data_IF_367165421017
#
_entry.id   IF_367165421017
#
_cell.length_a   1.000
_cell.length_b   1.000
_cell.length_c   1.000
_cell.angle_alpha   90.00
_cell.angle_beta   90.00
_cell.angle_gamma   90.00
#
_symmetry.space_group_name_H-M   'P 1'
#
loop_
_entity.id
_entity.type
_entity.pdbx_description
1 polymer ?
#
# COMPACT_ATOMS: atom_id res chain seq x y z
N UNK A 1 -2.91 -10.55 68.55
CA UNK A 1 -2.48 -9.56 67.39
C UNK A 1 -1.83 -10.93 67.04
N UNK A 2 -3.30 -10.71 65.83
CA UNK A 2 -2.67 -11.55 64.90
C UNK A 2 -2.49 -10.76 63.66
N UNK A 3 -1.48 -11.29 63.20
CA UNK A 3 -0.71 -11.20 62.18
C UNK A 3 -1.39 -12.30 60.78
N UNK A 4 -1.60 -11.52 60.04
CA UNK A 4 -2.27 -11.92 58.76
C UNK A 4 -1.31 -12.03 57.78
N UNK A 5 -0.45 -13.13 57.68
CA UNK A 5 0.31 -13.33 56.08
C UNK A 5 -0.57 -13.37 55.24
N UNK A 6 0.04 -12.06 54.26
CA UNK A 6 -0.58 -11.64 52.94
C UNK A 6 -0.14 -12.39 52.14
N UNK A 7 -0.45 -13.16 52.33
CA UNK A 7 0.08 -14.47 50.56
C UNK A 7 0.18 -13.62 49.44
N UNK A 8 1.26 -13.38 49.03
CA UNK A 8 1.54 -13.07 47.57
C UNK A 8 0.88 -14.46 46.54
N UNK A 9 -0.20 -14.40 45.58
CA UNK A 9 -0.52 -14.94 45.01
C UNK A 9 0.39 -15.10 43.93
N UNK A 10 1.41 -15.36 43.98
CA UNK A 10 2.22 -15.69 43.10
C UNK A 10 1.46 -15.98 41.46
N UNK A 11 0.86 -15.14 40.30
CA UNK A 11 -0.20 -15.68 39.46
C UNK A 11 1.10 -15.87 38.40
N UNK A 12 0.84 -17.66 38.23
CA UNK A 12 2.06 -18.30 37.40
C UNK A 12 1.17 -18.15 36.04
N UNK A 13 1.51 -17.15 35.54
CA UNK A 13 1.43 -16.90 33.90
C UNK A 13 1.66 -18.45 33.57
N UNK A 14 0.94 -18.83 32.99
CA UNK A 14 1.37 -20.29 32.64
C UNK A 14 1.39 -19.48 30.84
N UNK A 15 2.63 -19.20 30.66
CA UNK A 15 3.46 -18.63 29.18
C UNK A 15 3.83 -19.94 28.57
N UNK A 16 3.20 -20.33 27.44
CA UNK A 16 3.69 -21.83 26.29
C UNK A 16 4.74 -21.28 26.19
N UNK A 17 5.70 -22.31 25.78
CA UNK A 17 7.09 -22.70 26.08
C UNK A 17 7.57 -22.42 24.44
N UNK A 18 8.76 -21.59 23.98
CA UNK A 18 8.79 -21.39 22.89
C UNK A 18 10.01 -22.73 22.49
N UNK A 19 9.59 -23.10 21.23
CA UNK A 19 10.97 -23.99 21.15
C UNK A 19 11.60 -23.54 19.84
N UNK A 20 13.00 -23.29 19.93
CA UNK A 20 13.60 -23.23 18.54
C UNK A 20 13.75 -24.28 17.48
N UNK A 21 13.64 -23.84 16.31
CA UNK A 21 13.16 -24.39 14.83
C UNK A 21 14.64 -25.59 14.62
N UNK A 22 15.91 -25.06 14.82
CA UNK A 22 16.55 -25.82 14.79
C UNK A 22 17.17 -26.86 15.45
N UNK A 23 17.43 -26.28 17.11
CA UNK A 23 18.25 -27.29 17.71
C UNK A 23 16.58 -28.10 18.71
N UNK A 24 15.35 -27.75 18.32
CA UNK A 24 14.26 -28.32 19.05
C UNK A 24 14.30 -28.14 21.12
N UNK A 25 15.38 -27.05 21.07
CA UNK A 25 15.51 -26.58 22.43
C UNK A 25 14.26 -25.80 22.92
N UNK A 26 14.02 -26.14 24.06
CA UNK A 26 12.44 -25.68 24.73
C UNK A 26 13.10 -24.80 25.89
N UNK A 27 12.52 -23.33 25.52
CA UNK A 27 12.51 -22.60 26.49
C UNK A 27 11.16 -22.15 27.20
N UNK A 28 10.90 -21.65 28.04
CA UNK A 28 10.22 -21.19 28.82
C UNK A 28 10.56 -19.88 29.99
N UNK A 29 11.67 -19.08 29.43
CA UNK A 29 12.05 -17.92 30.14
C UNK A 29 11.72 -16.87 28.72
N UNK A 30 10.44 -15.58 29.47
CA UNK A 30 10.48 -15.00 28.74
C UNK A 30 11.71 -13.88 27.94
N UNK A 31 12.86 -14.02 28.93
CA UNK A 31 13.91 -13.20 28.39
C UNK A 31 14.78 -14.10 27.60
N UNK A 32 14.77 -15.16 26.92
CA UNK A 32 15.25 -16.39 26.02
C UNK A 32 15.49 -15.50 25.25
N UNK A 33 16.92 -15.44 24.66
CA UNK A 33 16.73 -14.35 23.32
C UNK A 33 16.59 -15.51 22.28
N UNK A 34 15.27 -15.13 21.65
CA UNK A 34 14.53 -15.53 20.71
C UNK A 34 14.29 -14.65 19.56
N UNK A 35 14.33 -15.20 18.19
CA UNK A 35 13.92 -14.63 17.12
C UNK A 35 12.77 -14.83 16.31
N UNK A 36 11.46 -14.19 16.56
CA UNK A 36 10.45 -15.01 15.83
C UNK A 36 10.44 -14.95 14.48
N UNK A 37 9.92 -15.39 13.18
CA UNK A 37 10.30 -15.73 11.89
C UNK A 37 8.70 -15.04 11.90
N UNK A 38 8.45 -13.45 11.34
CA UNK A 38 7.76 -12.92 10.95
C UNK A 38 6.41 -13.33 10.08
N UNK A 39 6.96 -14.11 9.19
CA UNK A 39 6.43 -15.29 8.06
C UNK A 39 5.99 -16.73 8.76
N UNK A 40 7.00 -17.00 9.39
CA UNK A 40 6.47 -18.71 9.59
C UNK A 40 5.94 -18.88 10.87
N UNK A 41 6.39 -17.78 12.05
CA UNK A 41 6.46 -18.13 13.19
C UNK A 41 6.80 -18.60 14.32
N UNK A 42 7.35 -19.56 13.47
CA UNK A 42 8.93 -20.27 14.45
C UNK A 42 9.40 -19.55 14.72
N UNK A 43 10.12 -20.12 15.88
CA UNK A 43 11.14 -19.15 16.59
C UNK A 43 12.83 -20.11 16.73
N UNK A 44 13.89 -19.47 16.78
CA UNK A 44 15.08 -19.36 16.53
C UNK A 44 16.14 -18.71 17.34
N UNK A 45 16.72 -19.61 18.42
CA UNK A 45 17.97 -18.83 19.18
C UNK A 45 19.11 -18.44 18.49
N UNK A 46 19.12 -17.59 19.37
CA UNK A 46 20.67 -16.84 18.75
C UNK A 46 21.69 -17.34 18.36
N UNK A 47 21.82 -18.41 19.00
CA UNK A 47 22.91 -19.21 19.16
C UNK A 47 22.79 -20.04 17.33
N UNK A 48 21.93 -20.58 17.49
CA UNK A 48 21.60 -21.35 15.88
C UNK A 48 21.32 -20.76 14.59
N UNK A 49 20.69 -19.17 14.94
CA UNK A 49 21.59 -18.13 13.94
C UNK A 49 22.53 -17.50 13.93
N UNK A 50 23.52 -18.00 15.09
CA UNK A 50 25.27 -16.98 14.95
C UNK A 50 25.01 -15.83 14.99
N UNK A 51 24.16 -14.85 15.80
CA UNK A 51 24.06 -13.81 15.88
C UNK A 51 24.33 -13.36 17.39
N UNK A 52 25.25 -12.83 17.29
CA UNK A 52 25.50 -11.63 18.55
C UNK A 52 24.59 -11.13 19.66
N UNK A 53 24.74 -10.80 20.92
CA UNK A 53 23.57 -10.36 21.64
C UNK A 53 23.39 -8.76 21.29
N UNK A 54 24.18 -7.71 20.60
CA UNK A 54 23.86 -6.92 20.06
C UNK A 54 23.06 -6.72 18.69
N UNK A 55 23.31 -8.10 17.80
CA UNK A 55 22.26 -8.06 16.87
C UNK A 55 21.07 -8.62 16.99
N UNK A 56 21.19 -9.17 18.21
CA UNK A 56 19.66 -9.82 18.51
C UNK A 56 19.14 -8.82 18.83
N UNK A 57 19.61 -7.57 19.78
CA UNK A 57 18.87 -6.40 20.20
C UNK A 57 18.42 -5.67 19.35
N UNK A 58 19.18 -5.40 18.40
CA UNK A 58 18.97 -4.38 17.57
C UNK A 58 17.70 -5.44 15.95
N UNK A 59 17.32 -6.53 15.82
CA UNK A 59 16.67 -7.35 15.10
C UNK A 59 15.19 -7.23 15.99
N UNK A 60 15.65 -7.49 17.70
CA UNK A 60 14.33 -7.59 18.17
C UNK A 60 13.49 -6.43 18.66
N UNK A 61 13.62 -4.86 18.13
CA UNK A 61 12.91 -4.38 18.07
C UNK A 61 11.87 -4.46 17.16
N UNK A 62 10.90 -3.39 17.72
CA UNK A 62 9.81 -3.50 17.51
C UNK A 62 9.50 -3.40 15.74
N UNK A 63 10.39 -2.01 15.28
CA UNK A 63 9.84 -1.90 14.21
C UNK A 63 11.05 -2.69 12.86
N UNK A 64 11.79 -3.54 13.34
CA UNK A 64 12.52 -4.74 12.65
C UNK A 64 12.00 -5.59 12.11
N UNK A 65 11.48 -5.91 11.19
CA UNK A 65 11.12 -7.24 10.60
C UNK A 65 12.15 -7.93 10.48
N UNK A 66 12.25 -9.53 11.23
CA UNK A 66 13.22 -10.72 10.59
C UNK A 66 12.39 -11.87 9.77
N UNK A 67 12.78 -12.52 8.97
CA UNK A 67 12.62 -13.55 8.04
C UNK A 67 13.91 -14.58 8.93
N UNK A 68 13.60 -15.45 8.58
CA UNK A 68 14.19 -17.07 8.90
C UNK A 68 14.67 -17.40 7.42
N UNK A 69 15.69 -17.56 7.00
CA UNK A 69 16.55 -17.76 5.83
C UNK A 69 15.91 -18.50 4.71
N UNK A 70 15.17 -19.52 4.98
CA UNK A 70 13.96 -19.53 3.80
C UNK A 70 12.60 -19.10 3.60
N UNK A 71 12.07 -18.17 4.60
CA UNK A 71 11.22 -17.14 4.33
C UNK A 71 11.58 -15.76 3.54
N UNK A 72 13.13 -15.83 4.11
CA UNK A 72 13.76 -14.38 3.30
C UNK A 72 13.40 -14.58 1.48
N UNK A 73 14.01 -15.38 1.34
CA UNK A 73 14.23 -15.78 -0.40
C UNK A 73 12.94 -15.10 -1.02
N UNK A 74 11.52 -16.10 -0.75
CA UNK A 74 10.16 -15.94 -0.77
C UNK A 74 10.01 -14.42 -0.57
N UNK A 75 9.99 -13.96 0.29
CA UNK A 75 9.94 -12.27 0.79
C UNK A 75 10.15 -11.69 0.27
N UNK A 76 12.00 -11.64 -0.37
CA UNK A 76 12.17 -11.42 -1.20
C UNK A 76 11.90 -10.98 -2.72
N UNK A 77 11.30 -12.41 -3.27
CA UNK A 77 10.83 -12.57 -4.43
C UNK A 77 9.15 -11.87 -4.33
N UNK A 78 9.16 -11.69 -3.27
CA UNK A 78 7.10 -10.79 -3.59
C UNK A 78 7.72 -9.30 -3.28
N UNK A 79 8.53 -8.74 -2.86
CA UNK A 79 8.96 -7.44 -2.69
C UNK A 79 9.81 -7.07 -4.58
N UNK A 80 10.38 -7.89 -5.59
CA UNK A 80 10.63 -7.72 -6.66
C UNK A 80 8.93 -8.29 -7.74
N UNK A 81 8.39 -8.70 -7.06
CA UNK A 81 6.88 -8.78 -7.62
C UNK A 81 6.17 -7.60 -7.54
N UNK A 82 5.91 -7.42 -6.45
CA UNK A 82 5.45 -5.77 -5.91
C UNK A 82 5.72 -5.00 -6.56
N UNK A 83 7.27 -4.76 -6.42
CA UNK A 83 7.75 -3.54 -7.83
C UNK A 83 7.27 -3.31 -9.08
N UNK A 84 7.06 -4.70 -9.77
CA UNK A 84 6.73 -4.96 -11.33
C UNK A 84 5.42 -4.15 -11.11
N UNK A 85 4.59 -5.03 -10.41
CA UNK A 85 2.81 -4.52 -10.00
C UNK A 85 3.18 -2.91 -10.12
N UNK A 86 3.63 -2.36 -9.56
CA UNK A 86 3.51 -0.83 -9.20
C UNK A 86 4.04 0.25 -10.14
N UNK A 87 5.12 -0.82 -11.08
CA UNK A 87 5.63 -0.18 -12.32
C UNK A 87 4.51 -0.35 -13.51
N UNK A 88 3.84 -1.32 -13.67
CA UNK A 88 2.73 -1.72 -14.71
C UNK A 88 1.69 -0.54 -14.13
N UNK A 89 0.87 -0.43 -13.22
CA UNK A 89 0.06 0.14 -12.63
C UNK A 89 0.43 1.83 -12.69
N UNK A 90 1.84 1.94 -12.33
CA UNK A 90 1.92 3.30 -12.96
C UNK A 90 1.70 3.59 -14.70
N UNK A 91 2.26 2.99 -15.26
CA UNK A 91 2.60 2.77 -16.80
C UNK A 91 0.88 3.00 -17.35
N UNK A 92 0.24 2.07 -16.92
CA UNK A 92 -1.74 2.20 -17.18
C UNK A 92 -2.07 3.29 -16.52
N UNK A 93 -1.88 3.91 -15.48
CA UNK A 93 -2.24 5.13 -14.94
C UNK A 93 -2.17 6.57 -15.66
N UNK A 94 -0.41 6.57 -16.18
CA UNK A 94 -0.14 7.54 -16.90
C UNK A 94 -0.45 7.47 -18.89
N UNK A 95 -1.05 6.42 -19.44
CA UNK A 95 -1.71 5.91 -20.12
C UNK A 95 -3.25 6.36 -19.94
N UNK A 96 -4.00 6.26 -19.02
CA UNK A 96 -5.05 6.77 -18.63
C UNK A 96 -5.15 8.17 -19.13
N UNK A 97 -4.10 8.80 -17.94
CA UNK A 97 -3.89 9.98 -17.92
C UNK A 97 -3.87 10.97 -19.09
N UNK A 98 -3.15 10.54 -19.73
CA UNK A 98 -2.83 11.18 -21.61
C UNK A 98 -4.28 10.68 -22.24
N UNK A 99 -5.01 9.64 -22.14
CA UNK A 99 -6.14 9.17 -23.31
C UNK A 99 -7.05 10.37 -22.14
N UNK A 100 -7.29 10.79 -21.51
CA UNK A 100 -8.40 11.77 -20.36
C UNK A 100 -7.75 12.83 -20.97
N UNK A 101 -6.95 13.72 -20.76
CA UNK A 101 -6.55 14.98 -21.91
C UNK A 101 -6.83 14.98 -23.06
N UNK A 102 -6.37 13.93 -23.71
CA UNK A 102 -7.21 14.14 -25.19
C UNK A 102 -8.29 14.05 -25.58
N UNK A 103 -9.38 13.30 -24.60
CA UNK A 103 -10.58 13.49 -24.68
C UNK A 103 -11.31 14.87 -24.44
N UNK A 104 -10.63 15.24 -23.14
CA UNK A 104 -11.28 16.68 -22.53
C UNK A 104 -10.66 17.81 -23.53
N UNK A 105 -9.37 17.86 -24.61
CA UNK A 105 -9.51 18.43 -25.63
C UNK A 105 -10.40 18.65 -26.99
N UNK A 106 -10.25 17.14 -27.12
CA UNK A 106 -11.53 16.93 -28.01
C UNK A 106 -13.01 16.99 -28.21
N UNK A 107 -13.10 17.10 -26.51
CA UNK A 107 -14.37 17.45 -26.51
C UNK A 107 -14.77 19.22 -26.57
N UNK A 108 -13.66 19.76 -25.85
CA UNK A 108 -13.43 21.39 -26.17
C UNK A 108 -13.48 21.91 -27.63
N UNK A 109 -12.96 21.35 -28.62
CA UNK A 109 -12.83 21.52 -30.09
C UNK A 109 -14.35 21.53 -30.29
N UNK A 110 -14.85 20.51 -30.10
CA UNK A 110 -15.95 20.10 -30.77
C UNK A 110 -17.45 21.10 -30.28
N UNK A 111 -17.38 21.23 -28.82
CA UNK A 111 -17.94 22.58 -28.25
C UNK A 111 -17.79 23.41 -29.03
N UNK A 112 -16.56 24.11 -29.07
CA UNK A 112 -16.47 25.31 -30.20
C UNK A 112 -16.62 25.22 -31.65
N UNK A 113 -16.46 24.50 -32.21
CA UNK A 113 -17.04 24.20 -33.68
C UNK A 113 -18.63 24.25 -33.61
N UNK A 114 -19.32 23.63 -32.57
CA UNK A 114 -21.07 23.69 -32.73
C UNK A 114 -21.41 24.88 -32.35
N UNK A 115 -20.63 25.86 -31.28
CA UNK A 115 -20.98 27.30 -31.04
C UNK A 115 -20.54 27.98 -32.09
N UNK A 116 -19.60 27.89 -33.08
CA UNK A 116 -19.40 28.44 -34.32
C UNK A 116 -20.19 28.75 -35.55
N UNK A 117 -21.07 27.12 -35.42
CA UNK A 117 -21.78 26.94 -36.47
C UNK A 117 -23.09 28.22 -36.28
N UNK A 118 -23.75 27.77 -34.80
CA UNK A 118 -25.04 28.28 -34.27
C UNK A 118 -24.81 30.22 -34.56
N UNK A 119 -23.73 30.68 -34.11
CA UNK A 119 -23.48 31.71 -34.47
C UNK A 119 -23.41 32.09 -36.05
N UNK A 120 -22.96 31.35 -37.15
CA UNK A 120 -22.94 31.32 -38.25
C UNK A 120 -24.66 31.55 -39.07
N UNK A 121 -25.10 30.49 -38.26
CA UNK A 121 -26.77 29.91 -38.75
C UNK A 121 -27.38 31.02 -38.44
N UNK A 122 -26.97 31.80 -37.01
CA UNK A 122 -28.18 32.75 -36.27
C UNK A 122 -28.13 34.16 -37.15
N UNK A 123 -26.68 34.41 -37.63
CA UNK A 123 -26.07 35.29 -38.75
C UNK A 123 -26.49 35.55 -39.97
N UNK A 124 -26.90 34.38 -40.90
CA UNK A 124 -27.53 33.77 -41.87
C UNK A 124 -28.90 34.45 -41.86
N UNK A 125 -29.54 33.87 -40.75
CA UNK A 125 -31.18 33.89 -40.68
C UNK A 125 -31.66 35.51 -40.38
N UNK A 126 -30.90 36.41 -39.77
CA UNK A 126 -31.16 37.49 -39.73
C UNK A 126 -30.74 38.31 -40.95
N UNK A 127 -29.67 37.67 -41.21
CA UNK A 127 -29.39 39.00 -42.81
C UNK A 127 -30.31 39.14 -43.92
N UNK A 128 -31.18 37.61 -43.37
CA UNK A 128 -32.36 37.21 -44.30
C UNK A 128 -33.53 37.85 -44.52
N UNK A 129 -34.10 37.96 -42.97
CA UNK A 129 -34.82 38.98 -42.55
C UNK A 129 -34.78 40.40 -42.88
N UNK A 130 -33.65 40.44 -43.19
CA UNK A 130 -32.81 42.48 -42.93
C UNK A 130 -34.10 42.85 -44.52
N UNK A 131 -33.48 41.83 -45.24
CA UNK A 131 -33.72 41.61 -46.80
C UNK A 131 -34.71 42.09 -47.23
N UNK A 132 -35.49 40.88 -46.52
CA UNK A 132 -37.39 41.07 -47.09
C UNK A 132 -38.30 42.07 -46.62
N UNK A 133 -37.66 42.81 -45.12
CA UNK A 133 -38.40 44.21 -44.93
C UNK A 133 -37.96 45.38 -45.59
N UNK A 134 -36.69 45.82 -46.53
CA UNK A 134 -36.42 46.76 -47.06
C UNK A 134 -37.43 46.43 -48.97
N UNK A 135 -37.82 45.34 -48.55
CA UNK A 135 -38.41 45.24 -50.53
C UNK A 135 -39.76 45.45 -50.14
N UNK A 136 -40.53 45.75 -48.82
CA UNK A 136 -41.59 46.14 -48.79
C UNK A 136 -42.13 47.39 -48.22
N UNK A 137 -40.58 48.29 -48.10
CA UNK A 137 -41.13 49.59 -48.19
C UNK A 137 -40.24 50.39 -48.66
N UNK A 138 -40.27 49.66 -50.47
CA UNK A 138 -39.96 50.61 -51.32
C UNK A 138 -41.48 50.53 -52.73
#
# INVERSE_FOLDING_TARGET
MTRRNRGTSVVVMNEEPWECKICSTIYKDPNAKLLECQRCKDHFCIKCLNKSKPEYDLLSKSDSMWFCVPCRKIVEEHIVTDLKIEARCKEIMANYEQRIQLLELAVDTKCDETRVREIVEESIIKNSCDKDNDQRNS
#
